data_IF_142648347242
#
_entry.id   IF_142648347242
#
_cell.length_a   1.000
_cell.length_b   1.000
_cell.length_c   1.000
_cell.angle_alpha   90.00
_cell.angle_beta   90.00
_cell.angle_gamma   90.00
#
_symmetry.space_group_name_H-M   'P 1'
#
loop_
_entity.id
_entity.type
_entity.pdbx_description
1 polymer ?
#
# COMPACT_ATOMS: atom_id res chain seq x y z
N UNK A 1 34.08 8.44 8.45
CA UNK A 1 32.45 8.92 8.97
C UNK A 1 31.32 7.52 8.25
N UNK A 2 30.08 7.58 8.55
CA UNK A 2 29.48 6.84 8.65
C UNK A 2 28.99 6.44 6.96
N UNK A 3 28.68 5.14 6.54
CA UNK A 3 27.96 5.27 5.18
C UNK A 3 26.46 5.04 5.40
N UNK A 4 25.75 6.23 4.84
CA UNK A 4 24.19 6.41 4.69
C UNK A 4 23.93 6.57 3.45
N UNK A 5 23.15 5.60 3.25
CA UNK A 5 22.01 5.49 1.92
C UNK A 5 20.85 5.95 1.83
N UNK A 6 20.08 6.68 0.97
CA UNK A 6 18.99 6.92 1.42
C UNK A 6 18.18 6.41 0.21
N UNK A 7 17.30 5.91 0.68
CA UNK A 7 16.08 5.57 -0.42
C UNK A 7 14.85 5.67 -0.66
N UNK A 8 14.15 6.19 -1.23
CA UNK A 8 12.87 6.43 -1.78
C UNK A 8 12.44 5.44 -2.13
N UNK A 9 11.03 5.09 -0.83
CA UNK A 9 10.64 3.90 -0.61
C UNK A 9 9.32 3.80 -2.04
N UNK A 10 8.73 5.29 -2.32
CA UNK A 10 8.04 5.39 -3.58
C UNK A 10 6.40 4.89 -2.86
N UNK A 11 6.24 4.52 -1.67
CA UNK A 11 5.06 3.76 -0.75
C UNK A 11 4.96 4.43 0.44
N UNK A 12 3.89 3.97 0.95
CA UNK A 12 3.38 4.73 2.62
C UNK A 12 3.22 3.18 3.15
N UNK A 13 3.24 3.38 4.63
CA UNK A 13 3.06 2.34 5.69
C UNK A 13 3.76 1.09 5.82
N UNK A 14 3.19 -0.12 6.09
CA UNK A 14 3.81 -1.31 6.05
C UNK A 14 4.67 -2.13 5.21
N UNK A 15 4.68 -1.80 3.97
CA UNK A 15 5.33 -2.02 3.10
C UNK A 15 6.92 -1.61 3.24
N UNK A 16 7.11 -0.32 3.86
CA UNK A 16 8.34 0.15 4.22
C UNK A 16 8.75 -0.25 5.11
N UNK A 17 8.32 -1.03 6.47
CA UNK A 17 8.63 -1.99 7.33
C UNK A 17 9.16 -3.46 6.69
N UNK A 18 8.18 -4.09 5.61
CA UNK A 18 8.51 -5.15 5.14
C UNK A 18 10.17 -5.16 4.22
N UNK A 19 10.61 -3.99 3.89
CA UNK A 19 11.42 -3.74 3.17
C UNK A 19 12.56 -3.99 3.96
N UNK A 20 12.23 -3.30 5.18
CA UNK A 20 13.38 -2.70 6.57
C UNK A 20 13.75 -3.71 7.43
N UNK A 21 13.01 -4.67 6.97
CA UNK A 21 13.15 -6.39 7.78
C UNK A 21 14.10 -7.42 6.81
N UNK A 22 13.51 -7.14 5.50
CA UNK A 22 14.30 -7.76 4.82
C UNK A 22 15.57 -7.54 4.87
N UNK A 23 16.20 -6.49 4.52
CA UNK A 23 17.37 -5.74 4.96
C UNK A 23 18.14 -6.15 5.82
N UNK A 24 17.60 -5.48 6.94
CA UNK A 24 17.99 -6.21 8.29
C UNK A 24 18.44 -7.69 8.17
N UNK A 25 17.10 -8.73 7.33
CA UNK A 25 18.00 -10.14 7.79
C UNK A 25 18.71 -10.12 7.05
N UNK A 26 18.98 -9.70 6.23
CA UNK A 26 20.54 -10.42 4.85
C UNK A 26 21.76 -9.52 5.31
N UNK A 27 21.55 -8.22 6.00
CA UNK A 27 22.18 -7.43 6.35
C UNK A 27 23.03 -8.07 7.75
N UNK A 28 22.49 -8.93 8.79
CA UNK A 28 23.14 -9.62 9.42
C UNK A 28 23.30 -11.26 9.56
N UNK A 29 23.23 -11.44 8.04
CA UNK A 29 23.53 -12.67 7.29
C UNK A 29 24.82 -12.22 6.83
N UNK A 30 25.21 -10.92 6.61
CA UNK A 30 26.85 -10.62 6.42
C UNK A 30 26.91 -9.98 4.95
N UNK A 31 25.50 -9.42 4.04
CA UNK A 31 25.12 -8.61 3.28
C UNK A 31 25.99 -7.19 2.89
N UNK A 32 26.75 -6.78 2.26
CA UNK A 32 27.45 -5.93 2.21
C UNK A 32 26.34 -4.52 2.16
N UNK A 33 26.74 -3.68 2.03
CA UNK A 33 25.72 -1.72 2.33
C UNK A 33 25.25 -1.63 0.62
N UNK A 34 26.38 -2.04 -0.32
CA UNK A 34 25.70 -2.03 -1.81
C UNK A 34 24.48 -3.12 -2.54
N UNK A 35 25.13 -4.36 -2.21
CA UNK A 35 24.09 -5.09 -2.28
C UNK A 35 22.66 -5.18 -1.52
N UNK A 36 22.94 -4.50 -0.29
CA UNK A 36 21.40 -4.01 0.74
C UNK A 36 20.74 -3.02 -0.08
N UNK A 37 21.57 -2.25 -0.43
CA UNK A 37 20.95 -1.06 -1.44
C UNK A 37 20.14 -1.49 -2.72
N UNK A 38 20.92 -2.47 -3.11
CA UNK A 38 20.35 -2.90 -5.16
C UNK A 38 19.17 -3.53 -4.55
N UNK A 39 19.09 -4.55 -3.37
CA UNK A 39 17.77 -5.47 -3.12
C UNK A 39 16.91 -4.07 -2.23
N UNK A 40 17.24 -3.07 -1.92
CA UNK A 40 15.68 -2.52 -1.15
C UNK A 40 15.14 -1.74 -2.29
N UNK A 41 16.27 -1.45 -3.11
CA UNK A 41 15.40 -0.53 -4.53
C UNK A 41 14.85 -1.32 -5.36
N UNK A 42 15.18 -3.06 -5.50
CA UNK A 42 14.44 -4.07 -6.38
C UNK A 42 13.08 -4.13 -5.66
N UNK A 43 13.19 -4.07 -4.38
CA UNK A 43 11.97 -4.60 -3.74
C UNK A 43 11.01 -3.45 -3.64
N UNK A 44 11.78 -1.76 -3.67
CA UNK A 44 10.65 -0.69 -4.06
C UNK A 44 9.93 -1.26 -5.13
N UNK A 45 11.11 -1.42 -6.74
CA UNK A 45 10.47 -1.09 -7.99
C UNK A 45 9.32 -1.94 -8.02
N UNK A 46 9.02 -3.46 -7.29
CA UNK A 46 8.27 -4.66 -7.26
C UNK A 46 7.18 -4.58 -6.25
N UNK A 47 6.77 -3.15 -5.38
CA UNK A 47 5.92 -3.00 -4.61
C UNK A 47 5.14 -2.17 -5.56
N UNK A 48 3.55 -2.56 -5.29
CA UNK A 48 2.53 -1.94 -5.87
C UNK A 48 1.56 -1.76 -4.54
N UNK A 49 0.84 -0.32 -4.91
CA UNK A 49 0.36 0.31 -3.80
C UNK A 49 -1.39 0.86 -3.91
N UNK A 50 -2.08 -0.04 -3.50
CA UNK A 50 -3.62 0.25 -3.64
C UNK A 50 -4.50 0.58 -2.47
N UNK A 51 -4.61 2.05 -1.92
CA UNK A 51 -5.92 1.93 -1.00
C UNK A 51 -7.15 2.91 -1.76
N UNK A 52 -7.84 2.98 -0.73
CA UNK A 52 -9.40 3.84 -0.90
C UNK A 52 -9.64 4.01 0.39
N UNK A 53 -10.45 5.36 0.25
CA UNK A 53 -10.88 6.43 1.28
C UNK A 53 -12.36 6.33 1.65
N UNK A 54 -12.88 6.64 2.47
CA UNK A 54 -14.24 7.06 2.74
C UNK A 54 -14.59 8.39 2.53
N UNK A 55 -13.62 9.56 2.47
CA UNK A 55 -13.99 10.76 1.80
C UNK A 55 -12.48 11.42 0.95
N UNK A 56 -12.57 12.20 0.13
CA UNK A 56 -11.33 12.51 -0.02
C UNK A 56 -11.03 13.72 0.19
N UNK A 57 -11.96 14.55 1.09
CA UNK A 57 -11.92 15.59 2.31
C UNK A 57 -10.09 15.31 2.98
N UNK A 58 -10.07 14.81 3.67
CA UNK A 58 -8.54 14.40 4.28
C UNK A 58 -7.48 14.49 3.28
N UNK A 59 -7.63 13.80 2.44
CA UNK A 59 -5.97 14.28 1.58
C UNK A 59 -6.43 15.41 0.33
N UNK A 60 -7.59 16.47 0.74
CA UNK A 60 -7.30 17.78 0.30
C UNK A 60 -7.23 18.25 1.27
N UNK A 61 -7.46 18.54 2.44
CA UNK A 61 -7.08 19.58 3.58
C UNK A 61 -5.47 19.13 3.67
N UNK A 62 -5.33 18.01 3.53
CA UNK A 62 -3.84 17.45 3.82
C UNK A 62 -2.86 17.93 2.83
N UNK A 63 -3.47 18.39 1.87
CA UNK A 63 -2.79 18.71 0.22
C UNK A 63 -1.90 17.39 -0.27
N UNK A 64 -2.39 16.27 -0.42
CA UNK A 64 -1.84 15.01 -0.78
C UNK A 64 -2.88 14.64 -1.68
N UNK A 65 -3.88 15.67 -2.00
CA UNK A 65 -5.05 15.09 -3.20
C UNK A 65 -4.64 14.70 -4.62
N UNK A 66 -3.36 15.27 -5.11
CA UNK A 66 -3.14 14.78 -6.73
C UNK A 66 -4.07 14.88 -7.42
N UNK A 67 -3.83 13.71 -8.37
CA UNK A 67 -4.58 13.69 -9.63
C UNK A 67 -5.83 13.45 -9.13
N UNK A 68 -6.04 12.47 -8.19
CA UNK A 68 -7.51 12.30 -7.48
C UNK A 68 -8.65 13.27 -7.12
N UNK A 69 -8.27 14.48 -7.19
CA UNK A 69 -8.86 15.74 -7.19
C UNK A 69 -9.53 16.23 -8.07
N UNK A 70 -9.41 15.51 -9.22
CA UNK A 70 -10.26 15.58 -10.46
C UNK A 70 -11.73 14.95 -10.00
N UNK A 71 -11.61 14.22 -9.03
CA UNK A 71 -13.16 13.17 -8.53
C UNK A 71 -13.74 14.62 -7.49
N UNK A 72 -13.10 15.60 -7.17
CA UNK A 72 -14.16 16.54 -6.13
C UNK A 72 -15.21 17.00 -7.28
N UNK A 73 -16.21 17.14 -6.34
CA UNK A 73 -17.66 17.54 -6.97
C UNK A 73 -18.32 16.11 -8.46
N UNK A 74 -17.58 15.53 -8.45
CA UNK A 74 -18.14 14.36 -9.64
C UNK A 74 -18.67 13.95 -8.87
N UNK A 75 -19.82 12.93 -9.61
CA UNK A 75 -21.11 11.90 -8.44
C UNK A 75 -20.86 11.55 -7.44
N UNK A 76 -21.78 11.92 -7.03
CA UNK A 76 -21.90 12.12 -4.90
C UNK A 76 -22.03 10.01 -4.58
N UNK A 77 -21.26 9.70 -3.81
CA UNK A 77 -21.12 8.40 -3.51
C UNK A 77 -20.17 7.96 -3.89
N UNK A 78 -18.88 8.19 -4.50
CA UNK A 78 -18.27 7.28 -5.65
C UNK A 78 -16.80 7.15 -4.21
N UNK A 79 -16.35 5.92 -4.58
CA UNK A 79 -15.30 5.33 -3.16
C UNK A 79 -14.43 5.43 -4.17
N UNK A 80 -13.14 6.17 -4.29
CA UNK A 80 -12.30 5.64 -5.26
C UNK A 80 -11.63 4.69 -4.84
N UNK A 81 -10.23 3.92 -5.93
CA UNK A 81 -9.52 3.09 -5.33
C UNK A 81 -7.95 4.13 -6.14
N UNK A 82 -7.22 4.03 -5.23
CA UNK A 82 -6.06 4.45 -5.54
C UNK A 82 -4.75 4.22 -5.93
N UNK A 83 -4.31 4.16 -6.89
CA UNK A 83 -2.80 3.63 -6.57
C UNK A 83 -2.02 4.67 -6.50
N UNK A 84 -0.69 4.23 -6.17
CA UNK A 84 0.44 5.13 -6.62
C UNK A 84 1.33 4.35 -7.70
N UNK A 85 1.66 5.63 -8.58
CA UNK A 85 2.55 5.11 -9.55
C UNK A 85 3.87 4.71 -9.30
N UNK A 86 5.07 4.80 -10.07
CA UNK A 86 6.65 4.44 -10.16
C UNK A 86 6.91 5.59 -9.41
N UNK A 87 6.42 6.80 -9.24
CA UNK A 87 7.28 8.31 -8.88
C UNK A 87 6.47 8.27 -7.22
N UNK A 88 5.79 7.79 -7.28
CA UNK A 88 4.80 7.75 -5.77
C UNK A 88 3.75 8.89 -5.91
N UNK A 89 3.39 9.42 -6.92
CA UNK A 89 1.72 9.71 -7.23
C UNK A 89 0.81 9.52 -7.18
N UNK A 90 -0.22 10.11 -6.72
CA UNK A 90 -1.80 9.61 -6.38
C UNK A 90 -2.31 9.28 -8.04
N UNK A 91 -3.28 7.80 -8.07
CA UNK A 91 -3.64 8.36 -9.48
C UNK A 91 -4.93 7.71 -9.24
N UNK A 92 -5.95 7.25 -10.34
CA UNK A 92 -7.53 6.36 -9.76
C UNK A 92 -7.40 5.52 -10.11
N UNK A 93 -7.37 4.74 -9.25
CA UNK A 93 -6.97 3.10 -10.45
C UNK A 93 -8.73 2.78 -10.84
N UNK A 94 -9.52 2.99 -9.97
CA UNK A 94 -11.16 2.38 -9.82
C UNK A 94 -11.79 3.00 -9.41
N UNK A 95 -13.06 3.56 -9.51
CA UNK A 95 -14.30 4.04 -8.91
C UNK A 95 -15.36 3.15 -8.42
N UNK A 96 -15.95 2.94 -7.52
CA UNK A 96 -16.36 2.03 -6.63
C UNK A 96 -17.63 2.87 -6.07
N UNK A 97 -18.94 2.27 -5.65
CA UNK A 97 -20.04 3.15 -5.08
C UNK A 97 -20.46 2.24 -3.98
N UNK A 98 -19.93 1.28 -3.53
CA UNK A 98 -20.05 0.68 -1.94
C UNK A 98 -18.70 0.00 -1.60
N UNK A 99 -19.02 0.04 -0.29
CA UNK A 99 -17.50 -0.90 0.40
C UNK A 99 -17.01 -1.96 -0.36
N UNK A 100 -18.15 -3.04 -0.11
CA UNK A 100 -18.08 -4.55 -0.47
C UNK A 100 -17.41 -4.34 -2.46
N UNK A 101 -17.93 -3.47 -3.25
CA UNK A 101 -17.75 -3.54 -4.00
C UNK A 101 -15.20 -3.08 -4.01
N UNK A 102 -15.47 -2.19 -3.48
CA UNK A 102 -14.20 -1.59 -3.16
C UNK A 102 -13.51 -2.81 -2.39
N UNK A 103 -13.78 -3.50 -1.73
CA UNK A 103 -12.99 -4.51 -1.29
C UNK A 103 -12.59 -5.68 -1.78
N UNK A 104 -14.00 -6.09 -2.88
CA UNK A 104 -14.12 -6.84 -4.18
C UNK A 104 -12.84 -6.85 -5.02
N UNK A 105 -12.83 -5.48 -5.47
CA UNK A 105 -11.89 -4.81 -6.25
C UNK A 105 -10.14 -4.66 -6.24
N UNK A 106 -10.14 -4.60 -4.74
CA UNK A 106 -8.14 -4.67 -4.22
C UNK A 106 -8.24 -6.40 -4.82
N UNK A 107 -9.02 -7.03 -3.92
CA UNK A 107 -8.87 -8.45 -4.12
C UNK A 107 -8.54 -8.92 -5.47
N UNK A 108 -9.19 -8.17 -6.76
CA UNK A 108 -9.20 -8.70 -7.82
C UNK A 108 -7.54 -7.94 -8.69
N UNK A 109 -7.57 -6.46 -7.85
CA UNK A 109 -5.77 -5.87 -7.95
C UNK A 109 -5.45 -6.44 -7.61
N UNK A 110 -5.07 -6.74 -6.55
CA UNK A 110 -3.87 -7.48 -6.13
C UNK A 110 -3.63 -9.02 -6.80
N UNK A 111 -4.56 -9.82 -7.51
CA UNK A 111 -4.75 -11.27 -7.65
C UNK A 111 -3.60 -10.85 -9.07
N UNK A 112 -4.20 -9.87 -9.99
CA UNK A 112 -3.99 -8.73 -11.24
C UNK A 112 -2.31 -9.30 -11.49
N UNK A 113 -1.66 -8.98 -9.71
CA UNK A 113 0.15 -8.41 -9.66
C UNK A 113 0.98 -10.05 -9.62
N UNK A 114 0.19 -11.06 -9.43
CA UNK A 114 1.00 -12.19 -9.27
C UNK A 114 1.61 -12.43 -10.33
N UNK A 115 3.15 -13.61 -9.68
CA UNK A 115 3.31 -13.81 -8.94
C UNK A 115 3.58 -13.13 -7.83
N UNK A 116 3.31 -13.11 -6.36
CA UNK A 116 3.52 -12.24 -5.45
C UNK A 116 4.12 -13.18 -4.53
N UNK A 117 5.52 -12.38 -3.73
CA UNK A 117 6.20 -12.70 -2.65
C UNK A 117 6.14 -11.90 -1.08
N UNK A 118 5.12 -11.57 -0.96
CA UNK A 118 4.41 -10.68 -0.11
C UNK A 118 3.24 -9.54 0.03
N UNK A 119 2.43 -9.79 0.95
CA UNK A 119 1.13 -9.13 0.76
C UNK A 119 1.08 -8.18 2.31
N UNK A 120 0.80 -6.90 2.11
CA UNK A 120 0.31 -6.05 3.59
C UNK A 120 -1.23 -5.36 2.84
N UNK A 121 -1.67 -5.28 4.33
CA UNK A 121 -2.78 -4.36 4.24
C UNK A 121 -3.03 -3.39 5.60
N UNK A 122 -3.35 -2.35 5.43
CA UNK A 122 -3.04 -1.50 6.64
C UNK A 122 -4.55 -0.61 6.56
N UNK A 123 -5.06 -0.67 7.88
CA UNK A 123 -6.44 -0.05 7.77
C UNK A 123 -6.19 1.67 8.70
N UNK A 124 -6.94 2.35 8.82
CA UNK A 124 -7.30 3.54 9.79
C UNK A 124 -8.82 3.44 10.26
N UNK A 125 -9.30 3.07 11.49
CA UNK A 125 -10.33 2.37 12.16
C UNK A 125 -11.53 1.30 11.51
N UNK A 126 -10.47 0.52 10.60
CA UNK A 126 -11.49 -0.17 9.60
C UNK A 126 -10.96 -1.35 9.88
N UNK A 127 -10.71 -2.02 11.25
CA UNK A 127 -10.33 -2.84 11.15
C UNK A 127 -10.84 -4.85 10.76
N UNK A 128 -12.46 -4.68 10.91
CA UNK A 128 -13.49 -5.89 10.48
C UNK A 128 -12.82 -5.58 8.95
N UNK A 129 -13.65 -4.65 8.42
CA UNK A 129 -12.56 -4.94 6.46
C UNK A 129 -11.01 -5.25 6.19
N UNK A 130 -10.13 -4.87 7.05
CA UNK A 130 -9.28 -5.15 6.88
C UNK A 130 -8.75 -6.84 7.05
N UNK A 131 -9.59 -7.58 8.06
CA UNK A 131 -9.01 -8.62 8.51
C UNK A 131 -10.02 -9.61 7.71
N UNK A 132 -11.12 -9.07 6.87
CA UNK A 132 -12.23 -9.80 5.79
C UNK A 132 -10.88 -9.96 4.41
N UNK A 133 -10.51 -8.46 4.08
CA UNK A 133 -9.79 -8.18 3.37
C UNK A 133 -8.08 -9.33 2.90
N UNK A 134 -7.84 -9.52 4.63
CA UNK A 134 -6.40 -10.15 4.55
C UNK A 134 -7.40 -11.92 4.20
N UNK A 135 -8.17 -12.49 4.58
CA UNK A 135 -8.62 -13.60 4.74
C UNK A 135 -8.76 -13.76 3.16
N UNK A 136 -9.43 -13.09 2.60
CA UNK A 136 -9.66 -13.30 1.17
C UNK A 136 -8.52 -13.48 0.22
N UNK A 137 -7.23 -12.52 0.42
CA UNK A 137 -6.12 -12.90 -0.28
C UNK A 137 -5.42 -13.56 0.43
N UNK A 138 -5.52 -14.68 1.69
CA UNK A 138 -4.63 -15.59 2.28
C UNK A 138 -5.34 -16.99 1.52
N UNK A 139 -6.66 -16.71 1.51
CA UNK A 139 -7.39 -17.66 0.55
C UNK A 139 -7.14 -18.06 -0.55
N UNK A 140 -6.74 -16.82 -1.61
CA UNK A 140 -6.47 -16.90 -2.69
C UNK A 140 -4.68 -17.39 -2.96
N UNK A 141 -4.16 -16.86 -1.88
CA UNK A 141 -2.50 -17.03 -1.81
C UNK A 141 -2.02 -17.59 -0.77
N UNK A 142 -2.73 -18.85 -0.42
CA UNK A 142 -2.31 -19.19 1.42
C UNK A 142 -0.76 -19.61 1.26
N UNK A 143 0.50 -19.39 0.63
CA UNK A 143 1.85 -19.31 0.79
C UNK A 143 2.51 -18.06 0.78
N UNK A 144 1.38 -17.31 0.58
CA UNK A 144 2.19 -15.82 0.65
C UNK A 144 2.28 -15.27 1.92
N UNK A 145 3.47 -14.82 2.72
CA UNK A 145 2.97 -14.37 4.28
C UNK A 145 2.45 -12.87 3.72
N UNK A 146 1.35 -12.79 4.61
CA UNK A 146 0.52 -11.46 4.68
C UNK A 146 0.51 -10.56 6.10
N UNK A 147 0.90 -9.87 6.20
CA UNK A 147 0.73 -8.68 7.15
C UNK A 147 -0.49 -7.66 7.29
N UNK A 148 -1.06 -7.41 8.46
CA UNK A 148 -1.93 -6.48 8.72
C UNK A 148 -1.74 -5.92 9.54
N UNK A 149 -1.86 -4.64 9.53
CA UNK A 149 -1.23 -2.90 10.45
C UNK A 149 -2.44 -2.33 10.24
N UNK A 150 -2.32 -1.76 11.69
CA UNK A 150 -3.06 -0.11 12.08
C UNK A 150 -2.45 0.96 10.91
N UNK A 151 -2.80 1.93 10.83
CA UNK A 151 -2.05 3.00 9.94
C UNK A 151 -1.90 3.99 11.31
N UNK A 152 -0.65 4.90 11.27
CA UNK A 152 -0.11 5.68 12.49
C UNK A 152 -0.87 7.09 11.76
N UNK A 153 -0.98 7.67 13.03
CA UNK A 153 -1.31 8.88 12.90
C UNK A 153 -1.27 9.83 11.95
N UNK A 154 0.14 10.08 11.58
CA UNK A 154 0.51 10.83 10.77
C UNK A 154 -0.21 10.82 9.13
N UNK A 155 0.06 9.32 8.62
CA UNK A 155 -0.99 9.16 7.73
C UNK A 155 -2.25 9.13 7.75
N UNK A 156 -3.06 8.34 8.98
CA UNK A 156 -4.62 8.51 9.24
C UNK A 156 -4.80 9.93 9.27
N UNK A 157 -3.90 10.76 9.43
CA UNK A 157 -4.72 12.36 9.36
C UNK A 157 -5.09 12.72 7.83
N UNK A 158 -3.89 12.44 7.15
CA UNK A 158 -4.23 12.88 5.36
C UNK A 158 -5.47 11.83 4.47
N UNK A 159 -5.57 10.22 5.28
CA UNK A 159 -6.62 9.29 4.70
C UNK A 159 -7.66 9.37 5.10
N UNK A 160 -7.83 9.55 6.33
CA UNK A 160 -8.98 9.72 7.53
C UNK A 160 -9.44 8.24 8.04
N UNK A 161 -10.36 8.30 8.61
CA UNK A 161 -10.68 7.16 9.40
C UNK A 161 -11.82 6.31 8.19
N UNK A 162 -11.74 5.00 8.32
CA UNK A 162 -12.29 4.01 7.43
C UNK A 162 -11.76 3.76 5.85
N UNK A 163 -10.21 3.97 6.07
CA UNK A 163 -9.21 4.34 5.42
C UNK A 163 -8.80 2.56 5.01
N UNK A 164 -8.59 2.17 4.05
CA UNK A 164 -7.60 0.60 3.91
C UNK A 164 -6.68 0.61 2.50
N UNK A 165 -5.71 0.18 2.98
CA UNK A 165 -4.74 0.18 1.37
C UNK A 165 -4.39 -1.88 1.65
N UNK A 166 -4.37 -1.99 0.62
CA UNK A 166 -3.53 -3.52 -0.05
C UNK A 166 -2.16 -2.95 -0.77
N UNK A 167 -0.98 -3.52 -0.39
CA UNK A 167 0.22 -3.25 -0.96
C UNK A 167 0.59 -4.83 -1.14
N UNK A 168 1.37 -4.96 -2.85
CA UNK A 168 1.38 -6.15 -2.92
C UNK A 168 2.98 -6.29 -3.40
N UNK A 169 4.00 -7.10 -3.01
CA UNK A 169 4.86 -7.21 -3.64
C UNK A 169 5.11 -9.00 -4.49
N UNK A 170 5.82 -8.43 -5.96
CA UNK A 170 5.88 -9.29 -6.76
C UNK A 170 7.15 -9.79 -6.68
N UNK A 171 7.06 -11.11 -6.67
CA UNK A 171 8.67 -11.75 -6.96
C UNK A 171 9.26 -11.24 -8.48
N UNK A 172 10.78 -11.42 -8.11
CA UNK A 172 12.00 -11.05 -8.64
C UNK A 172 11.64 -11.55 -9.97
#
# INVERSE_FOLDING_TARGET
GADIRVIDSKTAACPISGIAMEVLKHTAEGMDIDEAEKMAREMVARTETFFSVNTLDYLQKGGRIGAVGALIGSIFGIRPIVHLDKEGRLEVADKCRTRKKVMKRMVEMAAEKAPIEAIFVAHAEALADAEDLKQQLQGLFPNVPTMLTGIGTVLAAHLGPGAIGVFVRRKA
#
